data_IF_998634453108
#
_entry.id   IF_998634453108
#
_cell.length_a   1.000
_cell.length_b   1.000
_cell.length_c   1.000
_cell.angle_alpha   90.00
_cell.angle_beta   90.00
_cell.angle_gamma   90.00
#
_symmetry.space_group_name_H-M   'P 1'
#
loop_
_entity.id
_entity.type
_entity.pdbx_description
1 polymer ?
#
# COMPACT_ATOMS: atom_id res chain seq x y z
N UNK A 1 -1.66 -1.11 -11.48
CA UNK A 1 -2.25 0.76 -11.21
C UNK A 1 -3.86 -0.25 -10.57
N UNK A 2 -4.48 -0.89 -11.19
CA UNK A 2 -5.50 -1.60 -10.58
C UNK A 2 -5.20 -2.13 -9.02
N UNK A 3 -4.88 -2.83 -9.06
CA UNK A 3 -4.28 -3.43 -7.54
C UNK A 3 -3.95 -1.95 -6.51
N UNK A 4 -3.36 -1.33 -6.67
CA UNK A 4 -2.89 0.02 -6.40
C UNK A 4 -4.63 0.32 -6.00
N UNK A 5 -5.25 0.85 -6.68
CA UNK A 5 -6.55 1.41 -6.40
C UNK A 5 -7.32 0.22 -5.78
N UNK A 6 -7.29 -1.06 -5.80
CA UNK A 6 -7.53 -1.63 -5.09
C UNK A 6 -7.64 -1.70 -3.37
N UNK A 7 -6.06 -1.66 -3.33
CA UNK A 7 -5.96 -1.48 -2.26
C UNK A 7 -6.10 -0.37 -1.34
N UNK A 8 -6.50 0.80 -2.36
CA UNK A 8 -6.99 2.54 -1.70
C UNK A 8 -8.72 2.38 -2.01
N UNK A 9 -9.60 1.63 -2.71
CA UNK A 9 -10.27 1.32 -1.78
C UNK A 9 -10.97 0.22 -0.28
N UNK A 10 -9.76 -0.64 -0.54
CA UNK A 10 -10.04 -1.23 0.52
C UNK A 10 -9.73 -0.65 2.34
N UNK A 11 -8.69 0.73 2.06
CA UNK A 11 -8.15 1.56 3.10
C UNK A 11 -9.26 2.24 3.19
N UNK A 12 -10.37 2.70 2.27
CA UNK A 12 -10.97 3.80 2.36
C UNK A 12 -10.38 4.97 1.90
N UNK A 13 -9.26 5.07 1.05
CA UNK A 13 -8.83 6.29 0.71
C UNK A 13 -10.03 6.59 -0.62
N UNK A 14 -10.46 5.71 -1.34
CA UNK A 14 -11.43 6.15 -2.42
C UNK A 14 -12.88 5.82 -1.74
N UNK A 15 -13.80 6.83 -2.06
CA UNK A 15 -15.02 6.36 -1.90
C UNK A 15 -16.49 6.46 -2.12
N UNK A 16 -16.06 7.01 -3.51
CA UNK A 16 -16.79 7.72 -4.41
C UNK A 16 -17.61 6.91 -5.57
N UNK A 17 -19.07 6.66 -5.47
CA UNK A 17 -19.72 6.39 -7.18
C UNK A 17 -20.03 4.60 -6.53
N UNK A 18 -20.88 4.73 -7.17
CA UNK A 18 -22.14 3.57 -6.61
C UNK A 18 -21.75 2.15 -7.77
N UNK A 19 -20.41 2.29 -8.37
CA UNK A 19 -19.77 0.90 -9.55
C UNK A 19 -18.41 0.83 -8.99
N UNK A 20 -18.06 -0.58 -8.90
CA UNK A 20 -16.33 -0.45 -9.05
C UNK A 20 -15.65 0.46 -10.09
N UNK A 21 -16.19 0.86 -11.46
CA UNK A 21 -15.96 1.27 -12.60
C UNK A 21 -15.46 2.62 -12.35
N UNK A 22 -16.98 3.08 -11.09
CA UNK A 22 -16.15 4.64 -11.05
C UNK A 22 -15.60 4.99 -10.06
N UNK A 23 -15.29 4.20 -8.89
CA UNK A 23 -14.27 4.14 -8.14
C UNK A 23 -12.98 3.50 -9.04
N UNK A 24 -13.18 2.67 -9.37
CA UNK A 24 -11.52 2.49 -10.35
C UNK A 24 -11.37 3.71 -11.41
N UNK A 25 -12.16 4.24 -12.06
CA UNK A 25 -12.11 6.05 -12.65
C UNK A 25 -11.39 6.88 -12.46
N UNK A 26 -11.89 7.07 -10.81
CA UNK A 26 -11.54 7.94 -9.68
C UNK A 26 -9.73 7.53 -9.34
N UNK A 27 -10.09 6.60 -8.85
CA UNK A 27 -8.44 6.14 -8.69
C UNK A 27 -7.32 6.35 -9.92
N UNK A 28 -7.77 6.20 -11.21
CA UNK A 28 -6.65 6.39 -12.18
C UNK A 28 -6.31 7.73 -12.65
N UNK A 29 -7.80 8.61 -12.10
CA UNK A 29 -7.64 10.31 -12.37
C UNK A 29 -6.71 10.47 -11.21
N UNK A 30 -6.24 10.16 -9.88
CA UNK A 30 -5.56 10.30 -8.69
C UNK A 30 -4.31 9.63 -8.81
N UNK A 31 -4.04 8.93 -9.85
CA UNK A 31 -3.02 8.12 -9.65
C UNK A 31 -1.82 9.43 -10.98
N UNK A 32 -2.95 9.39 -11.94
CA UNK A 32 -2.71 10.30 -12.96
C UNK A 32 -2.07 11.86 -12.67
N UNK A 33 -2.36 12.40 -11.72
CA UNK A 33 -2.78 13.50 -10.60
C UNK A 33 -1.07 13.46 -10.19
N UNK A 34 -1.07 12.32 -9.13
CA UNK A 34 0.56 12.39 -8.30
C UNK A 34 1.53 11.83 -9.63
N UNK A 35 1.77 11.47 -10.76
CA UNK A 35 2.36 11.18 -11.53
C UNK A 35 2.62 12.76 -12.03
N UNK A 36 1.84 13.27 -12.59
CA UNK A 36 1.76 14.90 -12.99
C UNK A 36 2.66 15.85 -12.48
N UNK A 37 2.46 15.47 -10.48
CA UNK A 37 2.97 16.08 -10.00
C UNK A 37 4.66 15.52 -9.42
N UNK A 38 5.08 14.40 -10.19
CA UNK A 38 6.23 13.91 -10.08
C UNK A 38 6.42 13.39 -8.62
N UNK A 39 5.31 13.00 -7.93
CA UNK A 39 5.23 12.08 -6.51
C UNK A 39 5.42 10.29 -7.07
N UNK A 40 4.65 10.21 -8.07
CA UNK A 40 4.67 8.89 -8.58
C UNK A 40 5.83 8.67 -9.97
N UNK A 41 6.09 7.83 -10.46
CA UNK A 41 6.87 6.86 -11.71
C UNK A 41 6.69 5.78 -11.89
N UNK A 42 6.45 5.89 -13.29
CA UNK A 42 5.65 4.75 -14.21
C UNK A 42 6.98 4.37 -14.27
N UNK A 43 7.02 3.11 -14.17
CA UNK A 43 7.71 1.96 -13.93
C UNK A 43 7.90 1.36 -15.39
N UNK A 44 6.86 0.93 -15.82
CA UNK A 44 6.68 0.28 -17.40
C UNK A 44 5.63 1.20 -18.28
N UNK A 45 6.17 0.16 -19.86
CA UNK A 45 5.84 1.36 -20.87
C UNK A 45 4.08 0.86 -21.33
N UNK A 46 3.43 0.09 -20.43
CA UNK A 46 2.15 -0.15 -20.27
C UNK A 46 1.09 0.88 -19.18
N UNK A 47 1.95 1.61 -18.35
CA UNK A 47 2.09 2.05 -17.47
C UNK A 47 0.62 1.20 -16.44
N UNK A 48 1.23 0.18 -16.35
CA UNK A 48 0.21 -0.73 -15.20
C UNK A 48 1.27 -0.46 -14.30
N UNK A 49 2.29 -0.13 -13.76
CA UNK A 49 2.96 -0.22 -12.84
C UNK A 49 3.43 1.16 -12.71
N UNK A 50 3.66 1.52 -11.01
CA UNK A 50 3.78 2.79 -10.49
C UNK A 50 4.87 3.08 -8.94
N UNK A 51 5.73 3.49 -8.84
CA UNK A 51 6.69 3.75 -7.55
C UNK A 51 6.84 4.79 -7.32
N UNK A 52 7.17 5.20 -6.30
CA UNK A 52 7.34 6.58 -5.03
C UNK A 52 8.88 6.91 -5.71
N UNK A 53 9.34 7.92 -5.84
CA UNK A 53 11.01 8.33 -5.37
C UNK A 53 11.38 7.75 -4.23
N UNK A 54 12.66 7.77 -4.73
CA UNK A 54 13.33 7.17 -3.26
C UNK A 54 13.35 8.38 -2.16
N UNK A 55 13.74 9.80 -2.75
CA UNK A 55 13.27 11.12 -2.04
C UNK A 55 11.95 11.38 -1.67
N UNK A 56 10.93 10.76 -2.40
CA UNK A 56 9.26 11.16 -1.80
C UNK A 56 8.91 9.99 -0.84
N UNK A 57 9.64 8.61 -1.15
CA UNK A 57 9.17 7.81 -0.08
C UNK A 57 9.83 8.76 1.30
N UNK A 58 11.43 8.65 1.57
CA UNK A 58 11.96 8.83 2.67
C UNK A 58 11.37 10.67 3.23
N UNK A 59 10.79 11.37 2.29
CA UNK A 59 9.70 12.22 3.16
C UNK A 59 8.49 11.89 3.75
N UNK A 60 7.93 10.94 3.06
CA UNK A 60 6.57 10.19 3.44
C UNK A 60 7.04 9.47 4.60
N UNK A 61 7.77 8.72 4.52
CA UNK A 61 7.99 8.44 6.14
C UNK A 61 8.80 9.35 7.20
N UNK A 62 9.24 10.38 7.23
CA UNK A 62 10.16 11.41 7.91
C UNK A 62 8.64 11.83 8.66
N UNK A 63 7.30 12.34 7.56
CA UNK A 63 6.25 13.04 7.85
C UNK A 63 5.21 12.14 8.77
N UNK A 64 5.30 10.76 8.20
CA UNK A 64 4.03 9.84 9.36
C UNK A 64 5.43 9.48 10.79
N UNK A 65 6.55 9.57 10.92
CA UNK A 65 7.51 9.44 12.13
C UNK A 65 7.28 10.93 12.91
N UNK A 66 6.61 12.00 11.90
CA UNK A 66 6.37 13.02 13.73
C UNK A 66 5.10 13.23 13.48
N UNK A 67 3.77 12.36 13.31
CA UNK A 67 2.51 12.05 13.49
C UNK A 67 2.54 11.84 15.12
N UNK A 68 1.48 11.95 15.81
CA UNK A 68 1.38 11.85 16.96
C UNK A 68 1.14 10.30 17.30
N UNK A 69 0.68 9.69 16.70
CA UNK A 69 -0.23 8.51 16.27
C UNK A 69 1.42 7.15 16.06
N UNK A 70 2.37 8.18 15.58
CA UNK A 70 3.30 7.27 15.21
C UNK A 70 2.96 5.81 14.56
N UNK A 71 3.41 6.35 13.13
CA UNK A 71 2.65 4.36 12.48
C UNK A 71 3.91 3.80 11.78
N UNK A 72 4.05 2.51 13.12
CA UNK A 72 4.79 1.51 13.03
C UNK A 72 4.43 0.37 11.57
N UNK A 73 5.57 0.77 10.47
CA UNK A 73 5.38 -0.62 9.93
C UNK A 73 6.34 -1.71 9.64
N UNK A 74 5.81 -2.81 9.16
CA UNK A 74 6.18 -4.01 8.83
C UNK A 74 6.06 -4.18 7.71
N UNK A 75 7.32 -4.18 6.75
CA UNK A 75 7.19 -4.50 5.18
C UNK A 75 8.20 -5.61 5.07
N UNK A 76 7.40 -7.10 4.63
CA UNK A 76 8.36 -7.80 4.31
C UNK A 76 7.67 -8.41 2.61
N UNK A 77 7.43 -7.51 1.87
CA UNK A 77 7.31 -7.90 0.58
C UNK A 77 8.30 -8.24 -0.54
N UNK A 78 7.86 -9.52 -1.40
CA UNK A 78 8.47 -9.71 -2.53
C UNK A 78 9.95 -11.17 -1.59
N UNK A 79 9.83 -11.23 -0.66
CA UNK A 79 10.73 -12.55 0.30
C UNK A 79 10.68 -13.64 0.11
N UNK A 80 9.87 -14.37 -0.50
CA UNK A 80 9.71 -15.50 -1.25
C UNK A 80 8.99 -16.18 0.18
N UNK A 81 8.83 -15.66 1.57
CA UNK A 81 8.26 -16.30 2.45
C UNK A 81 6.92 -16.95 2.25
N UNK A 82 7.20 -18.21 2.98
CA UNK A 82 5.98 -19.08 3.09
C UNK A 82 5.40 -19.37 5.04
N UNK A 83 6.04 -18.37 5.93
CA UNK A 83 5.35 -18.44 7.10
C UNK A 83 5.31 -16.81 7.05
N UNK A 84 3.71 -16.60 7.46
CA UNK A 84 3.65 -15.37 8.41
C UNK A 84 5.14 -14.83 9.44
N UNK A 85 4.21 -13.88 9.98
CA UNK A 85 5.57 -13.05 10.79
C UNK A 85 4.98 -13.49 12.14
N UNK A 86 6.20 -13.62 13.22
CA UNK A 86 5.48 -14.33 14.63
C UNK A 86 4.61 -13.61 15.39
N UNK A 87 3.70 -13.99 16.19
CA UNK A 87 2.59 -12.63 16.81
C UNK A 87 3.16 -11.77 17.66
N UNK A 88 4.32 -11.95 18.34
CA UNK A 88 5.05 -10.44 18.83
C UNK A 88 5.51 -9.52 17.75
N UNK A 89 5.68 -9.86 16.28
CA UNK A 89 5.96 -9.04 15.33
C UNK A 89 5.04 -8.23 15.04
N UNK A 90 3.50 -8.95 15.11
CA UNK A 90 2.28 -8.18 15.28
C UNK A 90 2.16 -7.24 16.34
N UNK A 91 2.08 -6.85 16.90
CA UNK A 91 1.29 -6.63 18.58
C UNK A 91 2.00 -5.28 18.53
N UNK A 92 3.12 -4.56 17.70
CA UNK A 92 3.42 -3.37 17.64
C UNK A 92 3.57 -2.73 16.09
N UNK A 93 2.99 -3.19 15.38
CA UNK A 93 3.09 -2.34 13.95
C UNK A 93 1.18 -1.93 13.71
N UNK A 94 1.21 -1.20 13.40
CA UNK A 94 -0.45 -0.12 12.57
C UNK A 94 -0.06 -0.66 10.98
N UNK A 95 1.07 -0.97 10.68
CA UNK A 95 0.47 -1.42 8.87
C UNK A 95 1.78 -2.23 8.67
N UNK A 96 0.83 -3.38 7.96
CA UNK A 96 2.08 -4.53 7.36
C UNK A 96 1.66 -4.86 5.87
N UNK A 97 2.73 -4.99 5.49
CA UNK A 97 2.53 -5.64 3.90
C UNK A 97 3.33 -6.65 3.30
N UNK A 98 2.80 -7.59 3.41
CA UNK A 98 3.36 -9.36 3.36
C UNK A 98 3.42 -9.40 1.14
N UNK A 99 3.47 -8.41 0.73
CA UNK A 99 2.74 -8.89 -0.81
C UNK A 99 3.94 -9.52 -1.83
N UNK A 100 3.12 -10.42 -2.20
CA UNK A 100 4.35 -11.26 -3.36
C UNK A 100 5.01 -11.89 -2.90
N UNK A 101 4.56 -12.93 -1.36
CA UNK A 101 5.01 -13.63 -1.46
C UNK A 101 4.42 -15.41 -1.48
N UNK A 102 4.56 -16.46 -0.90
CA UNK A 102 3.95 -17.55 -0.71
C UNK A 102 2.95 -18.18 0.51
N UNK A 103 2.70 -16.81 1.04
CA UNK A 103 2.08 -17.28 2.49
C UNK A 103 0.44 -17.35 1.96
N UNK A 104 0.24 -18.77 2.67
CA UNK A 104 -1.23 -19.87 2.35
C UNK A 104 -2.19 -19.31 3.56
N UNK A 105 -1.56 -19.11 4.53
CA UNK A 105 -2.27 -18.58 5.76
C UNK A 105 -2.18 -17.77 6.52
N UNK A 106 -2.79 -16.72 6.74
CA UNK A 106 -2.48 -15.76 8.22
C UNK A 106 -3.09 -16.41 9.32
N UNK A 107 -2.42 -15.86 10.71
CA UNK A 107 -3.06 -16.17 11.86
C UNK A 107 -4.70 -15.54 12.06
N UNK A 108 -5.92 -16.08 12.87
CA UNK A 108 -7.13 -15.80 12.72
C UNK A 108 -7.10 -14.30 12.65
N UNK A 109 -6.54 -13.26 13.41
CA UNK A 109 -6.64 -12.18 13.36
C UNK A 109 -5.29 -11.57 13.55
N UNK A 110 -5.26 -10.90 11.72
CA UNK A 110 -4.02 -9.87 11.28
C UNK A 110 -4.79 -8.63 11.40
N UNK A 111 -4.22 -8.66 12.22
CA UNK A 111 -4.06 -6.88 13.62
C UNK A 111 -4.36 -5.77 12.19
N UNK A 112 -3.56 -5.81 11.22
CA UNK A 112 -3.29 -5.21 10.36
C UNK A 112 -3.33 -5.54 8.86
N UNK A 113 -3.94 -3.84 8.30
CA UNK A 113 -4.55 -4.06 6.74
C UNK A 113 -2.86 -4.52 6.20
N UNK A 114 -3.21 -5.64 5.05
CA UNK A 114 -2.47 -6.10 4.09
C UNK A 114 -2.57 -4.95 2.99
N UNK A 115 -1.51 -5.12 2.59
CA UNK A 115 -0.96 -3.97 1.22
C UNK A 115 0.59 -5.06 0.72
#
# INVERSE_FOLDING_TARGET
MLELIEYWRAEGLIHFGSTLASVRNKGYAIVKRLISASLLLKCNKGNVLVKMHDVIRDLALRIISRMDSGCRFLVRAKKMIEEPPKNEEWENVNRISLMKNKIVNLPERPIVILS
#
